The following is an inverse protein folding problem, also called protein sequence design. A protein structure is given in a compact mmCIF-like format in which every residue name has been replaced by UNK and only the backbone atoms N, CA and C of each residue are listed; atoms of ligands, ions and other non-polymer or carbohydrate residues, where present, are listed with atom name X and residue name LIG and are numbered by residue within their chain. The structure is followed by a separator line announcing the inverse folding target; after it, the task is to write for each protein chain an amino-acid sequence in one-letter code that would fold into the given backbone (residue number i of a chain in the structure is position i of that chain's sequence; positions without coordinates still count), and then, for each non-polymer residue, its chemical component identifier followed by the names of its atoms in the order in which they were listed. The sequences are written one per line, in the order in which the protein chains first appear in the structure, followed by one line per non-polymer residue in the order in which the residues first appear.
data_IF_521301624184
#
_entry.id   IF_521301624184
#
_cell.length_a   1.000
_cell.length_b   1.000
_cell.length_c   1.000
_cell.angle_alpha   90.00
_cell.angle_beta   90.00
_cell.angle_gamma   90.00
#
_symmetry.space_group_name_H-M   'P 1'
#
loop_
_entity.id
_entity.type
_entity.pdbx_description
1 polymer ?
#
# COMPACT_ATOMS: atom_id res chain seq x y z
N UNK A 1 -22.91 7.60 14.81
CA UNK A 1 -23.70 5.82 14.69
C UNK A 1 -24.05 5.61 13.57
N UNK A 2 -23.66 4.56 12.47
CA UNK A 2 -23.76 3.75 11.40
C UNK A 2 -25.52 3.25 11.45
N UNK A 3 -26.02 3.84 10.65
CA UNK A 3 -27.38 2.98 10.71
C UNK A 3 -27.45 2.04 9.49
N UNK A 4 -27.81 1.06 10.09
CA UNK A 4 -27.70 -0.09 8.86
C UNK A 4 -29.35 -0.25 8.10
N UNK A 5 -29.80 -0.23 7.30
CA UNK A 5 -30.72 -0.44 6.50
C UNK A 5 -31.04 -1.61 5.42
N UNK A 6 -31.49 -2.41 5.63
CA UNK A 6 -32.17 -3.72 4.99
C UNK A 6 -33.39 -3.59 4.46
N UNK A 7 -33.40 -3.42 3.09
CA UNK A 7 -34.19 -3.53 1.80
C UNK A 7 -34.83 -4.63 0.96
N UNK A 8 -35.61 -5.72 0.86
CA UNK A 8 -35.33 -6.67 0.22
C UNK A 8 -36.02 -7.87 0.70
N UNK A 9 -35.66 -9.00 -0.03
CA UNK A 9 -36.46 -10.56 0.00
C UNK A 9 -36.15 -11.16 1.43
N UNK A 10 -35.47 -10.40 2.11
CA UNK A 10 -35.01 -10.74 3.70
C UNK A 10 -36.11 -10.91 4.37
N UNK A 11 -36.31 -12.02 5.18
CA UNK A 11 -37.21 -12.18 6.79
C UNK A 11 -36.79 -11.37 7.58
N UNK A 12 -37.47 -10.73 8.13
CA UNK A 12 -37.50 -9.45 9.29
C UNK A 12 -38.13 -10.06 10.41
N UNK A 13 -37.34 -10.27 11.76
CA UNK A 13 -37.47 -11.30 13.09
C UNK A 13 -37.71 -9.85 13.99
N UNK A 14 -38.40 -10.39 15.01
CA UNK A 14 -38.43 -9.28 15.81
C UNK A 14 -37.53 -9.34 17.68
N UNK A 15 -36.74 -10.71 17.34
CA UNK A 15 -36.23 -11.42 18.01
C UNK A 15 -35.29 -12.20 17.70
N UNK A 16 -33.91 -11.92 18.31
CA UNK A 16 -32.62 -12.85 18.08
C UNK A 16 -32.81 -14.20 17.97
N UNK A 17 -33.36 -14.31 19.05
CA UNK A 17 -33.94 -16.00 19.30
C UNK A 17 -35.19 -16.72 18.30
N UNK A 18 -36.32 -15.96 18.23
CA UNK A 18 -36.98 -16.07 16.44
C UNK A 18 -36.00 -16.20 15.71
N UNK A 19 -35.25 -15.20 15.05
CA UNK A 19 -34.16 -15.41 14.20
C UNK A 19 -33.33 -16.48 14.48
N UNK A 20 -32.31 -17.01 15.37
CA UNK A 20 -31.73 -18.03 15.17
C UNK A 20 -32.73 -19.78 14.93
N UNK A 21 -33.78 -19.62 15.55
CA UNK A 21 -34.78 -20.84 15.13
C UNK A 21 -35.12 -21.22 14.08
N UNK A 22 -35.31 -19.67 13.05
CA UNK A 22 -36.01 -19.95 11.43
C UNK A 22 -34.59 -20.77 10.71
N UNK A 23 -33.57 -19.29 11.12
CA UNK A 23 -32.35 -19.28 10.41
C UNK A 23 -31.51 -20.44 10.32
N UNK A 24 -31.28 -21.39 9.47
CA UNK A 24 -30.75 -22.60 9.37
C UNK A 24 -29.71 -22.69 9.01
N UNK A 25 -29.22 -22.06 8.08
CA UNK A 25 -27.61 -21.93 7.61
C UNK A 25 -26.92 -20.78 7.77
N UNK A 26 -27.87 -19.63 8.59
CA UNK A 26 -26.94 -18.45 8.39
C UNK A 26 -26.72 -18.05 9.93
N UNK A 27 -26.50 -16.37 9.90
CA UNK A 27 -26.56 -16.17 11.07
C UNK A 27 -27.20 -14.63 11.41
N UNK A 28 -27.89 -14.52 12.33
CA UNK A 28 -28.79 -13.71 12.31
C UNK A 28 -27.86 -12.28 13.11
N UNK A 29 -28.07 -10.89 12.04
CA UNK A 29 -27.58 -9.76 12.31
C UNK A 29 -28.82 -8.91 13.22
N UNK A 30 -28.46 -7.74 13.06
CA UNK A 30 -29.22 -6.89 13.70
C UNK A 30 -29.08 -6.10 12.71
N UNK A 31 -30.35 -4.89 12.15
CA UNK A 31 -30.50 -3.82 11.76
C UNK A 31 -31.69 -2.98 12.35
N UNK A 32 -30.78 -1.46 12.25
CA UNK A 32 -31.78 -0.90 12.47
C UNK A 32 -33.22 -0.46 11.91
N UNK A 33 -33.47 -0.45 10.44
CA UNK A 33 -34.46 -1.08 9.81
C UNK A 33 -34.29 -1.90 9.13
N UNK A 34 -35.43 -2.84 8.81
CA UNK A 34 -35.44 -3.77 8.09
C UNK A 34 -36.69 -4.35 7.76
N UNK A 35 -37.43 -3.97 6.26
CA UNK A 35 -38.43 -3.81 5.54
C UNK A 35 -39.33 -2.67 6.05
N UNK A 36 -38.70 -1.25 6.57
CA UNK A 36 -39.54 -0.45 7.13
C UNK A 36 -39.80 -0.98 8.89
N UNK A 37 -39.55 -1.69 9.29
CA UNK A 37 -39.74 -2.19 10.45
C UNK A 37 -38.11 -1.96 11.17
N UNK A 38 -38.68 -1.03 12.58
CA UNK A 38 -37.13 -0.81 12.94
C UNK A 38 -36.70 -1.46 14.36
N UNK A 39 -35.46 -1.87 14.57
CA UNK A 39 -34.75 -2.55 15.39
C UNK A 39 -35.17 -4.33 15.76
N UNK A 40 -34.80 -4.72 14.43
CA UNK A 40 -35.21 -5.87 13.73
C UNK A 40 -34.00 -6.70 13.24
N UNK A 41 -34.14 -8.18 13.75
CA UNK A 41 -32.90 -9.44 12.95
C UNK A 41 -33.29 -9.79 11.68
N UNK A 42 -32.25 -10.05 11.06
CA UNK A 42 -32.17 -10.75 10.05
C UNK A 42 -30.92 -12.32 9.58
N UNK A 43 -31.85 -12.90 8.49
CA UNK A 43 -31.05 -13.74 8.48
C UNK A 43 -29.89 -13.69 7.34
N UNK A 44 -28.43 -13.77 7.45
CA UNK A 44 -27.81 -13.56 6.38
C UNK A 44 -26.90 -14.70 6.55
N UNK A 45 -26.50 -16.21 5.68
CA UNK A 45 -25.44 -16.72 5.01
C UNK A 45 -24.17 -15.51 5.45
N UNK A 46 -24.21 -14.26 4.41
CA UNK A 46 -22.94 -13.98 4.42
C UNK A 46 -22.67 -13.22 5.22
N UNK A 47 -21.76 -12.82 6.19
CA UNK A 47 -21.46 -11.49 7.10
C UNK A 47 -21.26 -9.94 6.07
N UNK A 48 -21.34 -9.52 6.82
CA UNK A 48 -21.31 -7.96 6.27
C UNK A 48 -20.05 -7.45 6.37
N UNK A 49 -19.28 -8.33 7.02
CA UNK A 49 -17.86 -8.30 7.23
C UNK A 49 -17.07 -8.49 5.99
N UNK A 50 -17.71 -9.62 5.08
CA UNK A 50 -16.99 -10.41 3.93
C UNK A 50 -16.60 -8.98 2.91
N UNK A 51 -18.02 -7.88 2.85
CA UNK A 51 -17.42 -6.99 2.43
C UNK A 51 -16.39 -6.29 2.65
N UNK A 52 -15.79 -5.67 3.74
CA UNK A 52 -14.78 -5.00 4.10
C UNK A 52 -14.04 -5.29 4.39
N UNK A 53 -13.74 -6.91 4.98
CA UNK A 53 -12.34 -7.81 4.35
C UNK A 53 -11.91 -7.96 2.88
N UNK A 54 -13.08 -8.01 1.85
CA UNK A 54 -12.64 -8.34 0.81
C UNK A 54 -12.52 -7.05 0.47
N UNK A 55 -12.75 -5.93 0.53
CA UNK A 55 -12.04 -4.31 -0.13
C UNK A 55 -10.91 -4.26 0.96
N UNK A 56 -10.84 -4.56 1.76
CA UNK A 56 -9.14 -4.05 2.78
C UNK A 56 -8.13 -5.44 1.61
N UNK A 57 -8.72 -6.08 1.51
CA UNK A 57 -7.52 -7.38 0.96
C UNK A 57 -7.09 -6.49 -0.67
N UNK A 58 -8.40 -6.19 -1.41
CA UNK A 58 -8.33 -5.68 -2.87
C UNK A 58 -7.14 -4.70 -2.84
N UNK A 59 -7.52 -3.31 -1.53
CA UNK A 59 -6.78 -2.36 -1.51
C UNK A 59 -5.16 -2.64 -0.66
N UNK A 60 -4.83 -3.54 0.03
CA UNK A 60 -3.75 -3.83 0.12
C UNK A 60 -2.90 -4.90 -0.83
N UNK A 61 -4.07 -5.42 -1.81
CA UNK A 61 -2.91 -5.80 -2.66
C UNK A 61 -2.70 -5.25 -4.06
N UNK A 62 -3.53 -4.12 -4.08
CA UNK A 62 -3.06 -3.01 -5.08
C UNK A 62 -2.09 -2.18 -4.75
N UNK A 63 -1.50 -1.55 -2.94
CA UNK A 63 -0.60 -0.90 -2.58
C UNK A 63 0.83 -1.90 -2.73
N UNK A 64 0.57 -3.00 -2.61
CA UNK A 64 2.01 -4.23 -2.41
C UNK A 64 2.42 -4.27 -4.00
N UNK A 65 1.50 -4.63 -5.20
CA UNK A 65 1.90 -3.87 -6.54
C UNK A 65 2.41 -2.71 -6.69
N UNK A 66 1.88 -2.05 -6.16
CA UNK A 66 2.52 -0.84 -6.44
C UNK A 66 3.69 -0.08 -5.86
N UNK A 67 3.90 -0.47 -4.50
CA UNK A 67 5.41 -0.62 -4.22
C UNK A 67 6.22 -1.33 -4.74
N UNK A 68 6.12 -2.63 -5.02
CA UNK A 68 6.81 -3.45 -5.78
C UNK A 68 7.63 -2.70 -7.36
N UNK A 69 6.82 -2.44 -8.07
CA UNK A 69 6.72 -1.40 -8.77
C UNK A 69 7.60 -0.44 -9.04
N UNK A 70 6.97 0.21 -8.43
CA UNK A 70 8.06 1.59 -7.73
C UNK A 70 9.61 1.46 -7.54
N UNK A 71 9.42 0.44 -6.36
CA UNK A 71 11.04 0.40 -6.00
C UNK A 71 11.79 -0.60 -7.18
N UNK A 72 11.06 -1.66 -7.78
CA UNK A 72 11.47 -2.09 -8.91
C UNK A 72 12.17 -0.96 -9.94
N UNK A 73 11.45 -0.12 -10.56
CA UNK A 73 11.73 1.24 -11.31
C UNK A 73 12.94 2.10 -10.57
N UNK A 74 12.71 1.87 -9.17
CA UNK A 74 13.57 2.86 -8.80
C UNK A 74 15.48 2.52 -8.63
N UNK A 75 15.17 1.16 -8.18
CA UNK A 75 16.26 0.01 -8.52
C UNK A 75 17.36 0.10 -10.17
N UNK A 76 16.24 -0.23 -11.15
CA UNK A 76 16.47 -0.01 -12.23
C UNK A 76 17.13 1.94 -12.64
N UNK A 77 16.54 2.32 -12.19
CA UNK A 77 17.09 3.97 -12.12
C UNK A 77 18.52 4.67 -11.62
N UNK A 78 18.27 3.83 -10.45
CA UNK A 78 20.01 3.68 -9.74
C UNK A 78 20.62 2.88 -10.21
N UNK A 79 20.71 1.72 -10.51
CA UNK A 79 21.65 1.04 -11.46
C UNK A 79 22.47 1.70 -12.68
N UNK A 80 20.72 2.53 -13.31
CA UNK A 80 21.47 2.92 -14.62
C UNK A 80 22.32 4.33 -14.37
N UNK A 81 21.94 5.39 -13.10
CA UNK A 81 22.72 6.32 -12.60
C UNK A 81 24.27 5.68 -12.31
N UNK A 82 24.22 4.62 -11.40
CA UNK A 82 25.54 4.68 -10.94
C UNK A 82 26.65 3.90 -11.94
N UNK A 83 26.01 3.74 -12.89
CA UNK A 83 26.93 3.35 -13.98
C UNK A 83 27.41 4.57 -15.03
N UNK A 84 26.27 5.40 -15.12
CA UNK A 84 26.70 6.98 -15.71
C UNK A 84 27.76 7.59 -14.99
N UNK A 85 27.86 6.98 -13.74
CA UNK A 85 28.94 8.26 -12.57
C UNK A 85 30.43 7.65 -12.47
N UNK A 86 30.54 6.25 -13.34
CA UNK A 86 31.58 5.71 -13.46
C UNK A 86 32.28 5.79 -14.83
N UNK A 87 31.80 6.51 -15.41
CA UNK A 87 31.73 6.76 -17.17
C UNK A 87 31.98 8.54 -17.10
N UNK A 88 31.42 9.07 -16.18
CA UNK A 88 31.65 10.82 -16.06
C UNK A 88 32.94 11.29 -14.81
N UNK A 89 33.11 10.08 -14.25
CA UNK A 89 34.56 10.30 -13.48
C UNK A 89 35.85 9.41 -13.75
N UNK A 90 36.78 9.24 -14.71
CA UNK A 90 37.96 9.09 -15.22
C UNK A 90 38.58 9.52 -14.32
N UNK A 91 39.23 9.17 -13.37
CA UNK A 91 40.22 9.61 -12.71
C UNK A 91 40.19 10.88 -11.81
N UNK A 92 40.18 10.79 -10.94
CA UNK A 92 40.29 11.69 -9.77
C UNK A 92 42.33 10.79 -8.92
N UNK A 93 43.28 11.48 -9.61
CA UNK A 93 43.92 10.80 -8.94
C UNK A 93 44.05 10.84 -7.81
N UNK A 94 44.34 10.37 -7.39
CA UNK A 94 44.51 10.01 -5.42
C UNK A 94 46.06 11.14 -5.51
N UNK A 95 46.12 11.97 -5.05
CA UNK A 95 47.75 12.63 -5.36
C UNK A 95 47.99 12.19 -3.79
N UNK A 96 48.35 10.48 -3.48
CA UNK A 96 49.46 10.41 -2.55
C UNK A 96 50.01 11.68 -2.40
N UNK A 97 50.34 12.23 -1.16
CA UNK A 97 50.73 13.58 -0.76
C UNK A 97 52.12 12.19 -0.11
N UNK A 98 53.25 12.30 -1.25
CA UNK A 98 54.57 11.72 -1.35
C UNK A 98 55.71 13.00 -0.72
N UNK A 99 55.85 13.31 0.18
CA UNK A 99 56.62 14.85 0.29
C UNK A 99 57.93 14.49 -0.58
N UNK A 100 58.86 14.09 -1.59
CA UNK A 100 59.69 13.29 -2.04
C UNK A 100 59.68 13.65 -3.19
N UNK A 101 58.96 14.16 -3.73
CA UNK A 101 59.08 14.51 -5.66
C UNK A 101 58.97 16.16 -5.78
N UNK A 102 59.57 17.01 -5.85
CA UNK A 102 59.49 18.20 -6.60
C UNK A 102 59.37 18.53 -7.68
N UNK A 103 58.51 18.98 -8.75
CA UNK A 103 58.96 19.18 -10.06
C UNK A 103 59.53 20.52 -9.97
N UNK A 104 60.35 20.86 -10.37
CA UNK A 104 61.18 21.65 -10.93
C UNK A 104 60.05 21.81 -12.36
N UNK A 105 60.08 23.39 -12.99
CA UNK A 105 59.74 23.36 -14.41
C UNK A 105 58.32 23.68 -14.56
N UNK A 106 57.78 24.90 -13.68
CA UNK A 106 56.55 25.95 -14.42
C UNK A 106 56.77 27.37 -14.25
N UNK A 107 58.22 27.73 -14.78
CA UNK A 107 58.54 29.42 -14.29
C UNK A 107 58.84 30.15 -15.56
N UNK A 108 58.39 29.83 -16.43
CA UNK A 108 58.60 30.81 -17.45
C UNK A 108 57.46 31.58 -18.11
N UNK A 109 57.16 32.68 -18.12
CA UNK A 109 56.50 33.73 -18.65
C UNK A 109 55.94 34.86 -18.02
N UNK A 110 56.56 36.30 -18.20
CA UNK A 110 56.39 37.61 -17.97
C UNK A 110 56.57 38.10 -17.20
N UNK A 111 57.95 38.98 -16.98
CA UNK A 111 57.50 40.33 -16.97
C UNK A 111 58.63 40.99 -17.36
N UNK A 112 58.50 41.36 -18.19
CA UNK A 112 59.43 42.94 -18.50
C UNK A 112 58.77 43.64 -19.43
#
# INVERSE_FOLDING_TARGET
MTTITVNGSFDCFSSFELCQSTCSSGKCYFANLCNGQPDSYFCSLLSPYFYIFGGISVAILMLCCYCVCTSFLAWKGCQYFQQRRQYVYPQQVVVTRNPHFAPHLAQDQTKF
#
